data_IF_894366489223
#
_entry.id   IF_894366489223
#
_cell.length_a   1.000
_cell.length_b   1.000
_cell.length_c   1.000
_cell.angle_alpha   90.00
_cell.angle_beta   90.00
_cell.angle_gamma   90.00
#
_symmetry.space_group_name_H-M   'P 1'
#
loop_
_entity.id
_entity.type
_entity.pdbx_description
1 polymer ?
#
# COMPACT_ATOMS: atom_id res chain seq x y z
N UNK A 1 16.95 0.62 13.04
CA UNK A 1 16.22 1.37 12.91
C UNK A 1 14.58 0.77 12.18
N UNK A 2 13.56 0.88 13.40
CA UNK A 2 12.32 0.34 12.97
C UNK A 2 11.38 1.69 12.61
N UNK A 3 11.78 2.71 12.88
CA UNK A 3 10.57 3.94 12.59
C UNK A 3 9.42 4.35 13.53
N UNK A 4 9.29 3.57 14.46
CA UNK A 4 8.07 3.27 15.34
C UNK A 4 6.88 2.17 14.70
N UNK A 5 7.35 1.48 13.59
CA UNK A 5 7.06 -0.04 13.21
C UNK A 5 7.26 -1.27 13.85
N UNK A 6 6.32 -1.50 15.07
CA UNK A 6 6.60 -2.53 15.51
C UNK A 6 5.87 -3.91 15.57
N UNK A 7 5.66 -4.71 14.11
CA UNK A 7 5.00 -5.48 14.10
C UNK A 7 5.08 -6.90 15.03
N UNK A 8 3.85 -7.41 15.94
CA UNK A 8 3.69 -7.99 16.47
C UNK A 8 3.44 -9.50 15.54
N UNK A 9 3.87 -10.33 15.07
CA UNK A 9 3.73 -11.39 14.02
C UNK A 9 2.71 -12.22 14.68
N UNK A 10 1.80 -12.19 14.48
CA UNK A 10 0.30 -12.46 14.65
C UNK A 10 -0.58 -13.08 13.46
N UNK A 11 0.00 -13.69 12.53
CA UNK A 11 -0.59 -14.03 11.43
C UNK A 11 -2.48 -14.29 11.52
N UNK A 12 -2.78 -14.89 12.47
CA UNK A 12 -4.01 -15.20 12.62
C UNK A 12 -4.86 -14.23 13.04
N UNK A 13 -4.48 -13.18 14.16
CA UNK A 13 -5.10 -11.49 13.59
C UNK A 13 -5.48 -10.57 12.97
N UNK A 14 -3.88 -10.91 11.97
CA UNK A 14 -4.18 -10.06 10.71
C UNK A 14 -5.28 -10.65 9.74
N UNK A 15 -5.16 -12.25 9.86
CA UNK A 15 -6.30 -12.70 8.89
C UNK A 15 -7.73 -12.94 9.47
N UNK A 16 -7.89 -12.77 10.30
CA UNK A 16 -9.36 -12.53 11.42
C UNK A 16 -9.76 -10.83 11.05
N UNK A 17 -8.86 -10.17 10.69
CA UNK A 17 -9.03 -8.95 10.41
C UNK A 17 -9.45 -8.41 9.33
N UNK A 18 -8.79 -9.35 8.28
CA UNK A 18 -9.24 -9.39 6.67
C UNK A 18 -10.53 -9.58 6.11
N UNK A 19 -10.81 -11.04 7.32
CA UNK A 19 -11.80 -11.83 7.17
C UNK A 19 -13.21 -10.94 7.54
N UNK A 20 -12.85 -10.49 8.87
CA UNK A 20 -14.14 -9.27 8.95
C UNK A 20 -14.77 -8.30 8.25
N UNK A 21 -13.46 -7.75 7.58
CA UNK A 21 -13.44 -6.52 6.61
C UNK A 21 -14.08 -6.88 5.75
N UNK A 22 -14.06 -8.34 4.99
CA UNK A 22 -14.74 -8.82 3.50
C UNK A 22 -16.11 -8.99 3.95
N UNK A 23 -16.43 -9.17 5.34
CA UNK A 23 -18.12 -9.24 5.63
C UNK A 23 -18.84 -10.30 4.95
N UNK A 24 -18.25 -11.28 4.44
CA UNK A 24 -18.87 -12.36 3.46
C UNK A 24 -18.48 -13.44 3.20
N UNK A 25 -18.97 -14.51 3.94
CA UNK A 25 -18.99 -15.56 3.16
C UNK A 25 -18.30 -16.39 1.74
N UNK A 26 -19.26 -15.76 1.19
CA UNK A 26 -19.65 -16.01 -0.63
C UNK A 26 -19.20 -15.00 -1.38
N UNK A 27 -17.99 -13.96 -1.44
CA UNK A 27 -17.68 -13.46 -2.32
C UNK A 27 -16.66 -14.13 -3.76
N UNK A 28 -16.85 -13.46 -4.84
CA UNK A 28 -16.35 -13.91 -6.31
C UNK A 28 -14.61 -13.26 -5.77
N UNK A 29 -13.67 -13.77 -6.29
CA UNK A 29 -13.02 -13.41 -6.72
C UNK A 29 -12.50 -12.15 -6.94
N UNK A 30 -13.47 -11.69 -7.99
CA UNK A 30 -12.97 -10.62 -8.71
C UNK A 30 -14.33 -9.45 -8.07
N UNK A 31 -14.73 -9.89 -7.05
CA UNK A 31 -15.62 -9.01 -5.95
C UNK A 31 -14.65 -8.10 -4.69
N UNK A 32 -13.40 -9.66 -4.47
CA UNK A 32 -12.42 -8.92 -3.40
C UNK A 32 -11.21 -8.31 -3.94
N UNK A 33 -10.84 -8.77 -5.34
CA UNK A 33 -10.25 -8.33 -5.84
C UNK A 33 -10.58 -6.39 -5.99
N UNK A 34 -11.55 -6.65 -6.61
CA UNK A 34 -12.13 -5.08 -6.62
C UNK A 34 -12.10 -3.72 -5.51
N UNK A 35 -12.51 -4.76 -4.06
CA UNK A 35 -12.81 -4.20 -2.67
C UNK A 35 -11.11 -3.56 -2.70
N UNK A 36 -10.24 -4.86 -2.29
CA UNK A 36 -8.63 -4.51 -1.66
C UNK A 36 -7.87 -3.87 -2.81
N UNK A 37 -8.33 -3.75 -4.01
CA UNK A 37 -7.85 -2.76 -5.13
C UNK A 37 -8.45 -0.95 -4.59
N UNK A 38 -9.48 -0.69 -4.34
CA UNK A 38 -10.38 0.12 -4.38
C UNK A 38 -9.76 0.57 -2.69
N UNK A 39 -9.45 -0.18 -1.78
CA UNK A 39 -8.63 0.03 -0.12
C UNK A 39 -7.15 0.52 -0.30
N UNK A 40 -6.76 -0.24 -0.99
CA UNK A 40 -5.13 0.35 -1.38
C UNK A 40 -5.13 1.75 -1.99
N UNK A 41 -5.87 2.02 -2.91
CA UNK A 41 -6.46 3.57 -4.26
C UNK A 41 -6.69 4.26 -2.47
N UNK A 42 -7.48 4.13 -1.70
CA UNK A 42 -7.97 4.81 -0.49
C UNK A 42 -6.87 5.23 0.71
N UNK A 43 -6.14 4.01 1.12
CA UNK A 43 -5.02 4.12 1.60
C UNK A 43 -3.59 5.28 1.07
N UNK A 44 -3.37 5.09 -0.42
CA UNK A 44 -2.50 5.88 -0.84
C UNK A 44 -3.03 7.14 -0.98
N UNK A 45 -4.46 7.32 -1.26
CA UNK A 45 -5.33 9.21 -1.03
C UNK A 45 -4.72 9.62 0.42
N UNK A 46 -4.86 8.60 1.68
CA UNK A 46 -4.86 9.28 2.66
C UNK A 46 -3.33 9.48 3.33
N UNK A 47 -2.84 8.34 3.07
CA UNK A 47 -1.11 8.61 2.88
C UNK A 47 -0.41 10.22 2.66
N UNK A 48 -0.83 10.42 1.26
CA UNK A 48 -0.70 11.14 0.52
C UNK A 48 -1.36 12.91 0.99
N UNK A 49 -2.43 12.18 1.48
CA UNK A 49 -3.36 13.86 2.12
C UNK A 49 -2.44 13.86 3.71
N UNK A 50 -1.96 13.29 4.25
CA UNK A 50 -1.56 13.18 5.80
C UNK A 50 0.27 13.73 5.28
N UNK A 51 0.67 13.78 4.08
CA UNK A 51 2.43 14.26 4.02
C UNK A 51 1.93 15.45 3.45
N UNK A 52 1.02 15.76 2.84
CA UNK A 52 0.38 17.25 2.27
C UNK A 52 0.21 18.34 3.61
N UNK A 53 -0.43 17.72 3.99
CA UNK A 53 -0.94 18.28 4.80
C UNK A 53 0.40 18.54 6.21
N UNK A 54 1.38 17.78 6.68
CA UNK A 54 2.32 17.52 7.14
C UNK A 54 3.89 19.01 6.39
N UNK A 55 3.37 19.25 5.29
CA UNK A 55 4.33 20.32 4.01
C UNK A 55 3.15 21.31 4.27
N UNK A 56 2.27 21.67 4.44
CA UNK A 56 1.35 22.62 3.92
C UNK A 56 1.04 23.31 5.26
N UNK A 57 1.16 22.97 6.24
CA UNK A 57 0.62 23.14 7.51
C UNK A 57 1.94 22.88 8.27
N UNK A 58 2.04 24.07 9.36
CA UNK A 58 2.64 24.37 11.13
C UNK A 58 2.41 23.53 11.66
N UNK A 59 3.16 22.70 12.54
CA UNK A 59 2.60 22.10 13.54
C UNK A 59 2.48 23.01 14.88
N UNK A 60 1.46 23.03 15.42
CA UNK A 60 1.67 23.80 17.12
C UNK A 60 2.40 22.70 17.82
N UNK A 61 3.46 22.74 18.80
CA UNK A 61 4.19 21.98 19.43
C UNK A 61 4.32 23.42 20.40
N UNK A 62 4.37 23.07 21.76
CA UNK A 62 5.30 24.30 22.95
C UNK A 62 7.21 24.34 22.47
N UNK A 63 8.02 23.61 22.05
CA UNK A 63 8.61 24.01 21.69
C UNK A 63 8.94 24.20 20.15
N UNK A 64 7.77 25.03 19.56
CA UNK A 64 7.88 25.36 18.05
C UNK A 64 9.04 26.39 17.75
N UNK A 65 9.76 26.78 18.66
CA UNK A 65 10.87 27.55 18.06
C UNK A 65 12.36 26.47 17.37
N UNK A 66 12.33 25.56 18.74
CA UNK A 66 13.48 24.18 18.65
C UNK A 66 13.10 23.85 17.21
N UNK A 67 11.90 23.50 16.46
CA UNK A 67 11.43 22.90 15.55
C UNK A 67 11.60 23.44 14.34
N UNK A 68 11.17 25.17 14.11
CA UNK A 68 11.20 26.11 12.91
C UNK A 68 11.87 25.74 11.35
N UNK A 69 12.76 25.41 11.55
CA UNK A 69 13.84 24.25 10.29
C UNK A 69 13.08 23.05 9.99
N UNK A 70 12.11 22.59 10.48
CA UNK A 70 11.37 21.45 9.96
C UNK A 70 10.20 21.51 9.27
N UNK A 71 9.78 22.68 10.06
CA UNK A 71 8.68 22.80 9.39
C UNK A 71 7.94 22.93 7.76
N UNK A 72 7.18 22.14 7.11
CA UNK A 72 6.82 21.93 5.86
C UNK A 72 8.06 21.10 5.39
N UNK A 73 9.03 19.99 6.05
CA UNK A 73 10.15 19.90 5.56
C UNK A 73 10.27 18.45 6.20
N UNK A 74 10.01 17.75 7.20
CA UNK A 74 9.91 17.02 8.56
C UNK A 74 8.23 16.41 8.50
N UNK A 75 7.84 15.07 8.64
CA UNK A 75 6.40 14.70 9.26
C UNK A 75 6.29 15.30 10.26
N UNK A 76 4.92 15.71 10.46
CA UNK A 76 4.27 16.33 11.55
C UNK A 76 4.45 14.83 12.86
N UNK A 77 4.46 13.93 12.30
CA UNK A 77 5.14 12.56 13.22
C UNK A 77 6.40 12.82 13.70
N UNK A 78 7.01 13.39 13.28
CA UNK A 78 8.71 12.99 14.11
C UNK A 78 8.58 14.48 14.68
N UNK A 79 8.09 15.65 14.63
CA UNK A 79 8.18 16.59 15.26
C UNK A 79 7.30 16.12 16.30
N UNK A 80 6.00 15.67 16.80
CA UNK A 80 5.57 15.03 17.69
C UNK A 80 6.47 14.31 18.33
N UNK A 81 6.94 13.09 17.88
CA UNK A 81 7.76 12.38 19.02
C UNK A 81 8.46 13.34 19.73
N UNK A 82 9.47 13.81 18.76
CA UNK A 82 11.19 14.33 19.52
C UNK A 82 10.32 15.88 20.12
N UNK A 83 9.04 16.11 20.25
CA UNK A 83 8.21 17.21 21.35
C UNK A 83 7.82 16.19 22.23
N UNK A 84 7.35 15.27 22.46
CA UNK A 84 6.85 14.00 23.03
C UNK A 84 7.93 13.67 24.70
N UNK A 85 9.24 13.15 23.19
CA UNK A 85 10.53 13.49 24.33
C UNK A 85 11.15 14.25 24.77
N UNK A 86 11.48 15.70 24.33
CA UNK A 86 11.86 17.06 24.78
C UNK A 86 10.52 16.95 26.17
N UNK A 87 9.02 16.81 26.44
CA UNK A 87 8.47 16.71 27.84
C UNK A 87 9.02 15.88 28.43
N UNK A 88 9.13 14.22 27.93
CA UNK A 88 9.86 13.68 28.80
C UNK A 88 10.99 13.82 29.35
N UNK A 89 11.78 14.41 28.73
CA UNK A 89 13.52 14.79 29.70
C UNK A 89 12.99 16.17 30.14
N UNK A 90 12.42 16.67 30.21
CA UNK A 90 11.96 17.81 31.09
C UNK A 90 11.43 17.20 32.46
N UNK A 91 10.55 16.42 32.00
CA UNK A 91 9.92 15.14 33.83
C UNK A 91 11.22 14.62 34.55
N UNK A 92 12.30 14.56 33.85
CA UNK A 92 13.34 13.58 34.25
C UNK A 92 14.18 14.40 35.16
N UNK A 93 14.54 15.62 34.88
CA UNK A 93 15.28 16.76 34.96
C UNK A 93 16.80 16.98 35.51
N UNK A 94 17.34 17.13 36.24
CA UNK A 94 18.97 16.34 36.84
C UNK A 94 19.28 15.27 36.31
N UNK A 95 18.40 14.28 36.68
CA UNK A 95 18.98 12.55 36.09
C UNK A 95 18.82 12.68 34.50
N UNK A 96 18.58 13.38 33.42
CA UNK A 96 18.66 13.42 32.12
C UNK A 96 19.65 12.58 31.44
N UNK A 97 20.77 12.96 31.84
CA UNK A 97 22.55 12.63 31.50
C UNK A 97 22.21 10.77 31.95
N UNK A 98 21.66 10.06 32.89
CA UNK A 98 21.83 8.98 32.71
C UNK A 98 20.07 8.54 32.23
N UNK A 99 19.04 9.05 32.48
CA UNK A 99 17.77 8.72 32.60
C UNK A 99 17.55 8.41 30.91
N UNK A 100 18.28 9.39 30.02
CA UNK A 100 17.55 9.00 28.59
C UNK A 100 17.22 8.00 28.12
N UNK A 101 18.78 7.14 28.09
CA UNK A 101 18.79 6.21 27.41
C UNK A 101 18.79 5.76 25.66
N UNK A 102 19.09 7.09 25.14
CA UNK A 102 18.95 7.42 23.73
C UNK A 102 18.68 6.72 22.90
N UNK A 103 17.53 5.80 22.90
CA UNK A 103 16.94 4.56 22.22
C UNK A 103 16.24 5.11 21.21
N UNK A 104 15.83 6.25 20.96
CA UNK A 104 15.26 7.48 19.85
C UNK A 104 16.16 7.08 18.22
N UNK A 105 17.50 7.55 18.66
CA UNK A 105 18.46 7.70 17.90
C UNK A 105 18.39 6.53 17.07
N UNK A 106 18.61 5.67 17.33
CA UNK A 106 18.82 4.01 16.63
C UNK A 106 17.58 2.99 16.69
N UNK A 107 16.52 3.72 17.48
CA UNK A 107 15.10 2.83 16.82
C UNK A 107 14.35 3.59 15.97
N UNK A 108 14.52 5.42 15.92
CA UNK A 108 13.16 6.18 14.96
C UNK A 108 14.63 6.60 13.97
N UNK A 109 15.48 7.26 14.66
CA UNK A 109 16.33 8.10 13.75
C UNK A 109 15.84 9.46 13.63
N UNK A 110 15.56 10.07 14.92
CA UNK A 110 15.09 10.90 15.61
C UNK A 110 16.07 11.46 16.81
N UNK A 111 16.28 12.69 17.47
CA UNK A 111 17.33 13.23 18.62
C UNK A 111 16.54 12.52 19.71
N UNK A 112 17.07 11.88 21.04
CA UNK A 112 16.86 11.71 22.26
C UNK A 112 16.31 13.05 22.96
N UNK A 113 15.56 13.04 24.20
CA UNK A 113 15.65 13.77 24.96
C UNK A 113 16.59 14.71 25.57
N UNK A 114 17.82 13.79 25.62
CA UNK A 114 19.76 14.48 25.88
C UNK A 114 19.88 15.63 24.95
N UNK A 115 19.48 15.42 23.85
CA UNK A 115 19.84 15.92 22.76
C UNK A 115 18.91 17.12 22.31
N UNK A 116 18.49 16.72 22.64
CA UNK A 116 17.18 17.95 21.95
C UNK A 116 16.87 19.31 23.27
N UNK A 117 17.87 19.03 24.99
CA UNK A 117 17.65 19.83 25.74
C UNK A 117 19.38 20.59 25.78
N UNK A 118 20.16 19.56 25.37
CA UNK A 118 21.63 20.31 25.12
C UNK A 118 20.79 21.24 24.05
N UNK A 119 20.61 21.25 22.52
CA UNK A 119 20.20 22.00 21.41
C UNK A 119 19.64 23.62 21.99
N UNK A 120 18.66 22.78 23.16
CA UNK A 120 17.59 24.21 23.78
C UNK A 120 18.70 25.23 24.86
N UNK A 121 19.44 24.51 25.07
CA UNK A 121 20.30 25.31 26.54
C UNK A 121 21.32 25.78 25.60
N UNK A 122 21.96 25.45 24.75
CA UNK A 122 22.71 26.10 23.75
C UNK A 122 21.71 26.92 22.96
N UNK A 123 20.65 27.04 22.62
CA UNK A 123 19.81 28.06 22.08
C UNK A 123 20.24 27.95 20.36
N UNK A 124 20.10 26.70 20.11
CA UNK A 124 20.18 26.03 18.82
C UNK A 124 19.15 24.90 18.46
N UNK A 125 18.69 25.13 16.90
CA UNK A 125 17.55 24.86 16.49
C UNK A 125 18.01 23.21 16.04
N UNK A 126 17.26 22.36 15.69
CA UNK A 126 17.48 21.39 15.34
C UNK A 126 17.30 21.33 13.84
N UNK A 127 18.85 20.87 13.32
CA UNK A 127 18.54 21.15 11.61
C UNK A 127 18.22 19.37 11.55
N UNK A 128 18.12 19.84 9.41
CA UNK A 128 17.10 18.44 8.94
C UNK A 128 17.72 17.59 8.99
N UNK A 129 19.16 17.26 8.62
CA UNK A 129 20.66 16.23 8.85
C UNK A 129 20.36 15.75 10.16
N UNK A 130 19.71 16.18 11.43
CA UNK A 130 19.87 15.50 12.46
C UNK A 130 18.74 14.92 12.32
N UNK A 131 17.75 14.75 11.05
CA UNK A 131 16.66 13.71 11.15
C UNK A 131 16.68 13.03 9.96
N UNK A 132 16.51 11.52 10.09
CA UNK A 132 16.75 10.41 9.53
C UNK A 132 15.68 10.79 8.09
N UNK A 133 16.40 10.32 6.86
CA UNK A 133 15.61 10.61 5.28
C UNK A 133 14.02 10.24 5.26
N UNK A 134 14.11 9.11 5.83
CA UNK A 134 12.60 8.34 6.18
C UNK A 134 11.57 9.63 6.74
N UNK A 135 11.84 10.47 7.38
CA UNK A 135 10.74 11.53 8.22
C UNK A 135 10.81 12.81 7.11
N UNK A 136 12.15 13.10 6.26
CA UNK A 136 12.16 13.98 5.32
C UNK A 136 10.90 13.38 4.22
N UNK A 137 11.01 12.48 4.03
CA UNK A 137 10.03 11.99 3.31
C UNK A 137 8.39 12.25 2.78
N UNK A 138 8.28 13.42 2.22
CA UNK A 138 7.01 14.18 2.11
C UNK A 138 6.28 14.21 1.03
N UNK A 139 6.78 13.65 0.15
CA UNK A 139 6.43 13.24 -1.36
C UNK A 139 6.16 11.46 -1.62
N UNK A 140 5.34 11.15 -2.11
CA UNK A 140 5.43 10.07 -2.75
C UNK A 140 4.80 10.29 -3.81
N UNK A 141 5.77 9.84 -4.42
CA UNK A 141 5.76 10.37 -6.08
C UNK A 141 4.84 9.05 -6.76
N UNK A 142 3.77 9.57 -7.46
CA UNK A 142 2.88 8.76 -8.32
C UNK A 142 3.60 7.99 -8.77
N UNK A 143 2.68 6.02 -8.64
CA UNK A 143 3.58 4.82 -8.89
C UNK A 143 2.87 5.16 -10.75
N UNK A 144 2.76 6.48 -11.22
CA UNK A 144 2.76 5.92 -12.52
C UNK A 144 4.10 5.53 -12.89
N UNK A 145 5.18 5.16 -12.74
CA UNK A 145 6.38 5.26 -13.15
C UNK A 145 6.92 3.47 -12.56
N UNK A 146 5.52 2.86 -12.24
CA UNK A 146 5.41 1.17 -12.14
C UNK A 146 5.90 1.19 -13.72
N UNK A 147 7.06 0.30 -14.43
CA UNK A 147 6.84 -0.20 -15.92
C UNK A 147 5.97 -1.03 -15.90
N UNK A 148 4.54 -1.16 -17.00
CA UNK A 148 3.85 -1.73 -17.13
C UNK A 148 4.15 -3.48 -16.69
N UNK A 149 5.10 -3.79 -16.61
CA UNK A 149 5.86 -4.98 -16.39
C UNK A 149 5.56 -5.81 -14.83
N UNK A 150 5.13 -5.23 -13.99
CA UNK A 150 4.45 -5.77 -12.44
C UNK A 150 3.39 -6.07 -13.04
N UNK A 151 2.13 -5.60 -13.68
CA UNK A 151 0.67 -5.52 -13.84
C UNK A 151 0.27 -7.11 -14.67
N UNK A 152 1.71 -7.20 -15.78
CA UNK A 152 1.70 -8.41 -16.62
C UNK A 152 1.88 -9.61 -15.69
N UNK A 153 2.63 -9.32 -14.49
CA UNK A 153 3.13 -10.90 -13.77
C UNK A 153 1.63 -11.13 -12.79
N UNK A 154 0.94 -10.10 -12.21
CA UNK A 154 -0.09 -10.60 -11.42
C UNK A 154 -1.20 -11.02 -12.25
N UNK A 155 -1.48 -10.60 -13.55
CA UNK A 155 -2.47 -10.97 -14.53
C UNK A 155 -2.13 -12.71 -14.84
N UNK A 156 -0.75 -12.32 -15.50
CA UNK A 156 -0.50 -13.99 -15.91
C UNK A 156 -0.56 -14.87 -14.81
N UNK A 157 0.02 -14.50 -13.20
CA UNK A 157 -0.11 -15.47 -12.21
C UNK A 157 -1.84 -15.81 -11.98
N UNK A 158 -2.62 -15.05 -11.90
CA UNK A 158 -4.30 -14.73 -12.20
C UNK A 158 -4.59 -15.85 -13.56
N UNK A 159 -4.49 -15.81 -14.38
CA UNK A 159 -4.60 -16.91 -15.78
C UNK A 159 -4.05 -18.10 -15.77
N UNK A 160 -2.39 -18.24 -15.02
CA UNK A 160 -2.57 -19.17 -15.30
C UNK A 160 -3.05 -20.56 -13.47
N UNK A 161 -3.72 -19.53 -12.62
CA UNK A 161 -4.23 -19.96 -12.07
C UNK A 161 -5.98 -20.55 -12.53
N UNK A 162 -6.81 -19.12 -13.29
CA UNK A 162 -8.01 -19.65 -13.94
C UNK A 162 -7.75 -20.85 -15.03
N UNK A 163 -6.90 -20.61 -15.69
CA UNK A 163 -6.33 -21.82 -16.40
C UNK A 163 -5.95 -23.60 -15.84
N UNK A 164 -5.62 -23.21 -14.61
CA UNK A 164 -5.58 -24.63 -13.50
C UNK A 164 -6.59 -25.05 -13.30
N UNK A 165 -8.04 -24.46 -13.20
CA UNK A 165 -9.26 -25.09 -12.61
C UNK A 165 -9.45 -26.29 -13.58
N UNK A 166 -9.67 -27.43 -13.19
CA UNK A 166 -10.12 -28.39 -14.03
C UNK A 166 -11.71 -28.18 -14.47
N UNK A 167 -12.16 -27.93 -13.51
CA UNK A 167 -13.54 -27.91 -13.98
C UNK A 167 -13.86 -27.11 -14.85
N UNK A 168 -13.36 -25.72 -15.22
CA UNK A 168 -13.54 -24.84 -16.22
C UNK A 168 -12.71 -25.61 -17.29
N UNK A 169 -11.57 -26.40 -17.59
CA UNK A 169 -10.86 -26.77 -18.36
C UNK A 169 -11.47 -27.83 -19.67
N UNK A 170 -12.50 -28.65 -18.33
CA UNK A 170 -13.66 -29.63 -19.06
C UNK A 170 -14.73 -28.58 -19.79
N UNK A 171 -15.08 -27.48 -18.92
CA UNK A 171 -16.28 -26.70 -19.81
C UNK A 171 -15.76 -25.99 -20.69
N UNK A 172 -14.64 -25.66 -21.09
CA UNK A 172 -14.08 -24.81 -22.49
C UNK A 172 -13.48 -26.12 -23.45
N UNK A 173 -12.58 -26.94 -23.07
CA UNK A 173 -13.40 -28.42 -23.91
C UNK A 173 -14.49 -28.44 -24.46
N UNK A 174 -15.40 -28.68 -23.84
CA UNK A 174 -16.85 -29.47 -23.96
C UNK A 174 -17.52 -28.14 -24.65
N UNK A 175 -17.39 -26.98 -24.33
CA UNK A 175 -17.79 -26.21 -25.39
C UNK A 175 -16.87 -25.90 -26.54
N UNK A 176 -15.96 -25.54 -26.63
CA UNK A 176 -14.88 -26.14 -27.84
C UNK A 176 -15.33 -27.25 -29.08
N UNK A 177 -15.40 -28.19 -28.51
CA UNK A 177 -16.08 -29.43 -28.87
C UNK A 177 -17.69 -29.34 -29.70
N UNK A 178 -18.52 -29.02 -28.85
CA UNK A 178 -19.80 -28.35 -29.69
C UNK A 178 -19.64 -27.93 -30.68
N UNK A 179 -18.83 -26.36 -30.40
CA UNK A 179 -18.70 -25.33 -31.66
C UNK A 179 -18.18 -26.02 -32.51
N UNK A 180 -17.20 -26.95 -32.36
CA UNK A 180 -16.34 -27.56 -34.05
C UNK A 180 -17.81 -28.88 -34.20
N UNK A 181 -18.50 -29.17 -33.21
CA UNK A 181 -19.78 -30.42 -34.49
C UNK A 181 -20.80 -29.58 -34.90
N UNK A 182 -20.92 -28.22 -34.45
CA UNK A 182 -21.88 -27.76 -34.84
C UNK A 182 -21.25 -27.03 -36.05
N UNK A 183 -20.14 -26.41 -36.14
CA UNK A 183 -19.21 -26.29 -37.50
C UNK A 183 -19.00 -27.11 -38.45
N UNK A 184 -19.15 -28.38 -38.37
CA UNK A 184 -18.96 -29.61 -39.11
C UNK A 184 -20.26 -30.24 -39.71
N UNK A 185 -21.24 -29.91 -38.77
CA UNK A 185 -22.73 -29.96 -39.20
C UNK A 185 -23.49 -29.05 -40.46
N UNK A 186 -23.09 -28.02 -40.23
CA UNK A 186 -23.79 -26.90 -41.01
C UNK A 186 -22.65 -27.09 -42.43
N UNK A 187 -21.05 -27.68 -42.36
CA UNK A 187 -20.78 -27.63 -43.75
C UNK A 187 -21.07 -28.92 -44.54
N UNK A 188 -22.06 -29.62 -43.99
CA UNK A 188 -22.50 -31.19 -44.21
C UNK A 188 -24.28 -30.69 -44.97
N UNK A 189 -24.91 -29.65 -44.03
CA UNK A 189 -25.65 -29.42 -44.70
C UNK A 189 -25.76 -28.58 -46.02
N UNK A 190 -25.09 -27.59 -46.15
CA UNK A 190 -24.51 -26.77 -47.29
C UNK A 190 -24.39 -27.50 -48.70
N UNK A 191 -23.80 -29.08 -48.55
CA UNK A 191 -23.48 -29.87 -49.59
C UNK A 191 -24.76 -30.33 -50.06
N UNK A 192 -26.02 -30.60 -49.12
CA UNK A 192 -27.15 -31.28 -49.10
C UNK A 192 -28.49 -30.33 -50.23
N UNK A 193 -27.85 -29.34 -49.56
CA UNK A 193 -28.69 -28.20 -50.57
C UNK A 193 -28.90 -28.15 -51.59
N UNK A 194 -27.71 -28.36 -52.49
CA UNK A 194 -26.75 -27.76 -53.83
C UNK A 194 -27.57 -28.61 -54.81
N UNK A 195 -27.61 -30.03 -54.93
CA UNK A 195 -28.46 -31.03 -55.55
C UNK A 195 -29.62 -31.26 -55.85
N UNK A 196 -30.46 -30.32 -55.36
CA UNK A 196 -32.13 -30.34 -55.59
C UNK A 196 -32.47 -29.04 -56.54
N UNK A 197 -31.51 -27.87 -56.69
CA UNK A 197 -31.78 -26.50 -57.45
C UNK A 197 -31.42 -26.75 -58.97
N UNK A 198 -31.72 -27.76 -59.41
CA UNK A 198 -31.25 -27.99 -61.44
C UNK A 198 -32.37 -28.81 -61.96
N UNK A 199 -33.47 -28.71 -61.44
CA UNK A 199 -34.25 -29.57 -62.39
C UNK A 199 -35.57 -29.08 -62.27
N UNK A 200 -36.06 -27.65 -62.36
CA UNK A 200 -36.89 -27.09 -62.97
C UNK A 200 -36.35 -25.28 -63.85
N UNK A 201 -36.62 -25.49 -64.95
CA UNK A 201 -37.11 -24.21 -65.74
C UNK A 201 -36.87 -25.08 -67.20
N UNK A 202 -38.08 -25.13 -67.87
CA UNK A 202 -38.33 -25.20 -69.13
C UNK A 202 -38.19 -24.04 -69.75
#
# INVERSE_FOLDING_TARGET
MHFGNTATSRVESAHSVVKKWLNSATLTLDSIWTRVHAHIGQQHVEIRKHLENSRSTTLAVAQARLFSLLDGKVSHMAIKMMSEEFTRGTKIGMGLDIGCGCSMVSTHGLLCACQLHRLYQEDRLVNLDDVHVFWRTLRFDDVNSVPANDDVQLSEMFDEIRGSDPVRRRITTFTNNIIQLKLSNNKCNSKNNTKYDSILLI
#
